data_IF_612471769239
#
_entry.id   IF_612471769239
#
_cell.length_a   1.000
_cell.length_b   1.000
_cell.length_c   1.000
_cell.angle_alpha   90.00
_cell.angle_beta   90.00
_cell.angle_gamma   90.00
#
_symmetry.space_group_name_H-M   'P 1'
#
loop_
_entity.id
_entity.type
_entity.pdbx_description
1 polymer ?
#
# COMPACT_ATOMS: atom_id res chain seq x y z
N UNK A 1 5.38 -8.74 9.75
CA UNK A 1 6.73 -8.69 8.99
C UNK A 1 6.94 -7.43 8.55
N UNK A 2 6.88 -6.53 9.03
CA UNK A 2 6.71 -5.29 8.40
C UNK A 2 8.03 -4.63 7.90
N UNK A 3 9.36 -4.81 8.10
CA UNK A 3 10.64 -4.43 7.75
C UNK A 3 10.38 -5.01 6.11
N UNK A 4 10.33 -6.12 6.27
CA UNK A 4 10.29 -7.42 4.97
C UNK A 4 9.62 -6.78 4.17
N UNK A 5 8.38 -5.79 4.10
CA UNK A 5 7.66 -5.47 3.58
C UNK A 5 7.90 -4.59 2.52
N UNK A 6 8.56 -3.45 3.79
CA UNK A 6 9.19 -2.33 3.16
C UNK A 6 11.00 -2.51 2.46
N UNK A 7 11.36 -3.77 2.48
CA UNK A 7 12.18 -3.87 1.72
C UNK A 7 12.25 -4.47 0.71
N UNK A 8 11.02 -5.21 0.33
CA UNK A 8 10.19 -5.39 -0.96
C UNK A 8 9.97 -4.12 -1.36
N UNK A 9 9.19 -2.82 -0.51
CA UNK A 9 9.21 -2.22 -1.54
C UNK A 9 10.22 -1.03 -2.17
N UNK A 10 11.43 -1.21 -1.61
CA UNK A 10 12.41 -0.54 -1.94
C UNK A 10 13.11 -1.59 -2.90
N UNK A 11 13.33 -2.36 -2.86
CA UNK A 11 13.83 -3.43 -4.02
C UNK A 11 13.24 -3.20 -5.61
N UNK A 12 11.55 -3.11 -5.14
CA UNK A 12 10.47 -2.71 -6.55
C UNK A 12 10.72 -1.38 -7.13
N UNK A 13 10.85 -0.49 -6.14
CA UNK A 13 11.69 0.84 -6.76
C UNK A 13 12.56 0.98 -7.15
N UNK A 14 13.73 0.33 -6.42
CA UNK A 14 15.01 0.15 -6.97
C UNK A 14 14.82 -0.38 -8.60
N UNK A 15 14.43 -1.40 -9.47
CA UNK A 15 14.55 -1.72 -10.43
C UNK A 15 13.75 -1.07 -11.44
N UNK A 16 13.10 0.35 -10.89
CA UNK A 16 12.32 1.17 -12.01
C UNK A 16 13.22 2.82 -11.45
N UNK A 17 14.45 2.37 -11.01
CA UNK A 17 15.65 3.79 -10.71
C UNK A 17 15.04 4.42 -9.70
N UNK A 18 13.90 4.26 -9.18
CA UNK A 18 13.57 4.87 -8.04
C UNK A 18 14.40 5.00 -6.67
N UNK A 19 14.16 5.99 -6.12
CA UNK A 19 14.90 6.26 -4.42
C UNK A 19 14.00 6.04 -3.81
N UNK A 20 13.73 5.38 -2.63
CA UNK A 20 12.51 5.60 -1.15
C UNK A 20 12.47 7.05 -1.36
N UNK A 21 13.52 7.52 -1.04
CA UNK A 21 12.85 9.29 -0.78
C UNK A 21 12.31 10.25 -1.75
N UNK A 22 11.10 10.67 -1.16
CA UNK A 22 10.27 10.90 -1.77
C UNK A 22 9.24 10.13 -2.99
N UNK A 23 9.33 9.23 -2.66
CA UNK A 23 8.59 8.02 -3.22
C UNK A 23 6.96 8.46 -3.12
N UNK A 24 5.81 8.07 -3.62
CA UNK A 24 5.13 8.16 -3.56
C UNK A 24 3.95 6.88 -3.39
N UNK A 25 4.15 5.89 -2.31
CA UNK A 25 3.88 5.06 -1.97
C UNK A 25 2.56 4.72 -1.37
N UNK A 26 1.70 3.83 -2.04
CA UNK A 26 0.14 4.13 -1.51
C UNK A 26 -0.33 3.04 -1.13
N UNK A 27 -0.84 2.84 0.28
CA UNK A 27 -1.30 1.20 0.55
C UNK A 27 -2.95 1.20 0.55
N UNK A 28 -3.09 0.32 0.16
CA UNK A 28 -4.68 -0.38 -0.04
C UNK A 28 -4.92 -1.34 1.12
N UNK A 29 -5.35 -0.91 1.69
CA UNK A 29 -5.72 -0.92 3.13
C UNK A 29 -5.13 -0.76 4.55
N UNK A 30 -5.46 -0.73 5.30
CA UNK A 30 -5.06 -0.18 6.57
C UNK A 30 -5.61 -0.88 7.76
N UNK A 31 -6.78 -1.54 7.44
CA UNK A 31 -7.83 -2.41 8.66
C UNK A 31 -6.60 -3.77 9.22
N UNK A 32 -6.78 -4.42 10.35
CA UNK A 32 -6.03 -5.45 10.21
C UNK A 32 -6.10 -6.71 9.66
N UNK A 33 -7.61 -6.58 9.48
CA UNK A 33 -8.22 -7.48 8.28
C UNK A 33 -9.00 -7.09 7.20
N UNK A 34 -9.66 -7.59 5.95
CA UNK A 34 -10.93 -7.87 5.69
C UNK A 34 -11.73 -7.45 6.29
N UNK A 35 -12.54 -6.35 5.50
CA UNK A 35 -14.08 -5.88 5.75
C UNK A 35 -14.48 -5.47 7.69
N UNK A 36 -13.48 -4.62 8.02
CA UNK A 36 -13.37 -4.32 9.19
C UNK A 36 -12.65 -3.24 9.51
N UNK A 37 -13.34 -2.46 10.23
CA UNK A 37 -12.40 -1.20 10.56
C UNK A 37 -11.15 -0.49 12.10
N UNK A 38 -10.74 -2.03 12.60
CA UNK A 38 -10.06 -1.56 13.48
C UNK A 38 -8.39 -2.02 12.83
N UNK A 39 -7.50 -0.96 13.58
CA UNK A 39 -6.21 -0.68 13.22
C UNK A 39 -5.24 -1.11 14.55
N UNK A 40 -5.85 -1.17 15.57
CA UNK A 40 -4.79 -1.93 16.58
C UNK A 40 -3.81 -2.50 16.97
N UNK A 41 -3.54 -3.55 15.38
CA UNK A 41 -2.95 -4.56 15.32
C UNK A 41 -2.50 -4.80 14.09
N UNK A 42 -2.71 -3.65 13.10
CA UNK A 42 -2.65 -3.82 11.73
C UNK A 42 -1.04 -3.39 11.38
N UNK A 43 -0.76 -4.28 10.32
CA UNK A 43 0.79 -4.58 10.27
C UNK A 43 1.51 -3.10 9.22
N UNK A 44 -0.21 -2.54 8.99
CA UNK A 44 -0.17 -1.67 7.64
C UNK A 44 -0.19 -0.43 8.46
N UNK A 45 -0.24 0.04 9.46
CA UNK A 45 0.36 1.15 10.81
C UNK A 45 1.93 1.15 10.14
N UNK A 46 2.13 -0.19 10.49
CA UNK A 46 3.90 -0.23 10.70
C UNK A 46 4.78 0.24 9.62
N UNK A 47 4.23 -0.28 8.55
CA UNK A 47 4.63 -0.07 7.22
C UNK A 47 4.63 0.97 6.87
N UNK A 48 3.16 1.91 7.25
CA UNK A 48 3.30 3.04 7.32
C UNK A 48 4.15 3.98 7.25
N UNK A 49 4.75 3.77 8.71
CA UNK A 49 5.47 4.72 9.65
C UNK A 49 7.26 4.04 9.37
N UNK A 50 7.27 3.15 9.00
CA UNK A 50 8.66 2.44 8.10
C UNK A 50 8.80 2.92 7.14
N UNK A 51 7.81 3.57 6.09
CA UNK A 51 8.00 3.83 4.38
C UNK A 51 8.50 6.02 5.10
N UNK A 52 7.86 6.25 6.05
CA UNK A 52 7.19 7.38 6.12
C UNK A 52 8.82 8.13 6.84
N UNK A 53 9.36 7.19 7.81
CA UNK A 53 10.87 7.03 8.28
C UNK A 53 11.79 7.50 7.21
N UNK A 54 11.17 6.71 6.55
CA UNK A 54 12.71 6.44 5.03
C UNK A 54 12.32 7.57 3.91
N UNK A 55 11.49 8.66 4.39
CA UNK A 55 11.77 9.52 3.35
C UNK A 55 10.19 9.22 2.30
N UNK A 56 9.50 8.54 2.40
CA UNK A 56 8.62 7.79 1.34
C UNK A 56 7.11 8.79 1.96
N UNK A 57 6.59 9.46 0.64
CA UNK A 57 5.28 10.28 0.66
C UNK A 57 4.27 8.83 0.65
N UNK A 58 3.17 8.60 2.14
CA UNK A 58 2.74 7.66 2.11
C UNK A 58 1.36 8.04 1.83
N UNK A 59 0.11 7.18 1.43
CA UNK A 59 -1.26 7.63 1.53
C UNK A 59 -1.89 6.46 1.49
N UNK A 60 -3.12 6.32 1.82
CA UNK A 60 -3.17 5.09 1.65
C UNK A 60 -5.08 4.93 1.28
N UNK A 61 -5.82 4.04 0.95
CA UNK A 61 -7.36 3.75 0.55
C UNK A 61 -7.48 2.63 1.17
N UNK A 62 -8.96 2.64 1.93
CA UNK A 62 -9.46 1.71 3.20
C UNK A 62 -11.25 1.95 3.27
N UNK A 63 -11.86 1.04 2.61
CA UNK A 63 -13.41 1.26 2.73
C UNK A 63 -13.72 1.41 4.20
N UNK A 64 -13.37 0.88 5.32
CA UNK A 64 -13.51 1.02 6.89
C UNK A 64 -12.98 1.62 8.04
N UNK A 65 -12.01 2.40 6.96
CA UNK A 65 -11.06 3.30 7.80
C UNK A 65 -10.39 4.37 7.35
N UNK A 66 -11.52 5.72 7.29
CA UNK A 66 -11.62 6.86 6.93
C UNK A 66 -10.68 7.57 7.24
N UNK A 67 -10.22 7.51 8.42
CA UNK A 67 -9.42 8.21 9.39
C UNK A 67 -8.11 7.18 10.22
N UNK A 68 -6.89 7.72 10.00
CA UNK A 68 -5.76 6.63 10.99
C UNK A 68 -5.98 8.00 12.11
N UNK A 69 -5.63 7.87 13.22
CA UNK A 69 -4.90 8.46 14.55
C UNK A 69 -4.54 7.91 15.41
N UNK A 70 -3.74 6.74 15.33
CA UNK A 70 -3.25 6.34 16.09
C UNK A 70 -1.50 5.62 15.91
N UNK A 71 -0.60 5.92 17.35
CA UNK A 71 0.84 5.81 17.69
C UNK A 71 1.45 6.77 16.70
N UNK A 72 2.24 6.84 15.90
CA UNK A 72 2.82 7.78 15.29
C UNK A 72 2.50 8.26 14.04
N UNK A 73 1.29 7.61 13.50
CA UNK A 73 0.41 7.56 12.04
C UNK A 73 -1.02 8.59 12.09
N UNK A 74 -0.73 10.06 11.69
CA UNK A 74 -1.88 10.54 11.30
C UNK A 74 -2.29 11.01 10.06
N UNK A 75 -3.10 10.35 9.61
CA UNK A 75 -3.57 10.33 7.77
C UNK A 75 -5.40 10.27 7.64
N UNK A 76 -5.53 10.51 6.55
CA UNK A 76 -6.80 10.37 6.22
C UNK A 76 -6.89 9.25 5.00
N UNK A 77 -7.85 9.10 4.63
CA UNK A 77 -7.88 7.76 3.89
C UNK A 77 -8.15 8.70 2.21
N UNK A 78 -7.40 8.57 1.36
CA UNK A 78 -8.30 9.09 -0.04
C UNK A 78 -9.00 7.69 -0.73
N UNK A 79 -10.16 8.33 -1.43
CA UNK A 79 -10.59 7.23 -2.30
C UNK A 79 -9.59 6.24 -2.89
N UNK A 80 -9.79 5.03 -3.36
CA UNK A 80 -8.65 3.99 -4.16
C UNK A 80 -8.75 4.76 -5.53
N UNK A 81 -10.03 5.54 -6.18
CA UNK A 81 -10.24 6.34 -7.64
C UNK A 81 -9.14 7.21 -7.60
N UNK A 82 -9.34 8.09 -6.28
CA UNK A 82 -8.67 9.21 -6.86
C UNK A 82 -6.90 8.92 -6.61
N UNK A 83 -6.66 7.90 -5.83
CA UNK A 83 -5.44 7.51 -5.77
C UNK A 83 -4.48 6.97 -7.14
N UNK A 84 -5.33 6.07 -7.54
CA UNK A 84 -5.19 5.77 -9.46
C UNK A 84 -5.23 6.74 -10.01
N UNK A 85 -5.75 7.73 -10.12
CA UNK A 85 -5.78 8.96 -10.60
C UNK A 85 -4.76 9.92 -10.57
N UNK A 86 -4.49 9.99 -9.32
CA UNK A 86 -3.43 11.03 -8.92
C UNK A 86 -1.66 10.32 -9.32
N UNK A 87 -2.12 9.05 -9.25
CA UNK A 87 -0.63 8.19 -9.65
C UNK A 87 0.03 7.90 -8.26
N UNK A 88 0.57 6.87 -8.20
CA UNK A 88 2.09 6.44 -6.92
C UNK A 88 2.86 5.75 -7.71
N UNK A 89 4.24 5.75 -7.05
CA UNK A 89 5.12 4.88 -7.50
C UNK A 89 5.17 3.50 -7.26
N UNK A 90 4.62 3.16 -5.81
CA UNK A 90 3.99 1.82 -5.39
C UNK A 90 3.42 1.75 -4.83
N UNK A 91 2.75 0.69 -5.25
CA UNK A 91 1.12 0.35 -4.51
C UNK A 91 1.61 -0.79 -3.86
N UNK A 92 1.28 -0.54 -2.74
CA UNK A 92 1.16 -1.73 -1.28
C UNK A 92 0.14 -2.37 -1.24
N UNK A 93 -0.58 -3.82 -1.68
CA UNK A 93 -1.59 -4.21 -1.06
C UNK A 93 -1.41 -4.87 0.43
N UNK A 94 -1.66 -4.15 1.32
CA UNK A 94 -1.37 -4.59 2.83
C UNK A 94 -2.98 -5.17 3.54
N UNK A 95 -4.28 -4.94 3.14
CA UNK A 95 -5.11 -5.59 3.49
C UNK A 95 -6.29 -5.73 1.78
N UNK A 96 -6.26 -7.39 2.24
CA UNK A 96 -7.53 -7.65 0.84
C UNK A 96 -8.57 -7.37 0.97
N UNK A 97 -8.84 -6.66 0.91
CA UNK A 97 -10.96 -6.04 0.99
C UNK A 97 -11.17 -6.50 -0.20
N UNK A 98 -12.47 -6.98 -0.16
CA UNK A 98 -13.61 -7.48 -1.17
C UNK A 98 -13.76 -6.52 -2.05
N UNK A 99 -14.28 -5.06 -1.69
CA UNK A 99 -14.66 -3.49 -2.14
C UNK A 99 -13.40 -3.12 -3.22
N UNK A 100 -11.53 -3.50 -3.25
CA UNK A 100 -11.13 -2.89 -3.74
C UNK A 100 -11.38 -4.09 -5.25
N UNK A 101 -11.24 -2.99 -6.30
CA UNK A 101 -11.06 -3.62 -7.95
C UNK A 101 -9.58 -3.70 -8.02
N UNK A 102 -9.17 -5.18 -8.28
CA UNK A 102 -7.43 -5.73 -8.34
C UNK A 102 -7.54 -5.16 -9.66
N UNK A 103 -8.05 -5.89 -10.37
CA UNK A 103 -7.82 -5.69 -12.27
C UNK A 103 -7.52 -4.01 -12.26
N UNK A 104 -8.02 -2.97 -11.64
CA UNK A 104 -8.36 -1.82 -12.02
C UNK A 104 -6.91 -1.77 -11.09
N UNK A 105 -6.46 -1.81 -10.25
CA UNK A 105 -5.02 -1.57 -9.47
C UNK A 105 -4.17 -2.17 -10.03
N UNK A 106 -4.18 -3.20 -10.59
CA UNK A 106 -3.38 -4.01 -11.47
C UNK A 106 -2.53 -3.16 -12.90
N UNK A 107 -3.86 -3.03 -13.35
CA UNK A 107 -3.74 -2.18 -14.69
C UNK A 107 -3.56 -0.93 -14.89
N UNK A 108 -3.20 -0.29 -13.80
CA UNK A 108 -3.26 1.58 -13.51
C UNK A 108 -2.31 1.55 -12.54
N UNK A 109 -1.71 0.31 -12.19
CA UNK A 109 -0.37 0.61 -11.11
C UNK A 109 1.25 0.87 -11.96
N UNK A 110 1.72 1.43 -11.47
CA UNK A 110 3.49 1.63 -12.19
C UNK A 110 4.46 0.20 -11.55
N UNK A 111 4.02 -0.45 -10.11
CA UNK A 111 4.53 -0.59 -9.52
C UNK A 111 3.62 -1.06 -8.05
N UNK A 112 3.56 -2.80 -7.98
CA UNK A 112 2.83 -3.09 -6.94
C UNK A 112 3.34 -4.18 -6.34
N UNK A 113 3.24 -4.10 -4.70
CA UNK A 113 3.62 -5.18 -3.92
C UNK A 113 2.50 -5.75 -2.90
N UNK A 114 2.20 -7.25 -3.17
CA UNK A 114 0.99 -7.86 -2.88
C UNK A 114 1.74 -8.78 -1.90
N UNK A 115 1.20 -8.40 -0.80
CA UNK A 115 1.56 -9.22 1.05
C UNK A 115 0.54 -10.08 0.78
N UNK A 116 -0.82 -9.77 -0.19
CA UNK A 116 -2.08 -10.58 0.21
C UNK A 116 -2.23 -11.99 -0.38
N UNK A 117 -1.34 -11.67 -1.51
CA UNK A 117 -2.03 -12.52 -2.82
C UNK A 117 -3.29 -12.25 -3.10
N UNK A 118 -3.79 -11.05 -3.36
CA UNK A 118 -4.61 -10.81 -3.43
C UNK A 118 -4.83 -10.48 -5.36
N UNK A 119 -3.94 -10.03 -5.69
CA UNK A 119 -3.60 -10.55 -7.34
C UNK A 119 -3.40 -11.65 -8.19
N UNK A 120 -4.03 -12.78 -7.12
CA UNK A 120 -3.84 -14.16 -8.01
C UNK A 120 -4.80 -14.37 -8.87
N UNK A 121 -3.74 -14.64 -10.27
CA UNK A 121 -3.88 -14.99 -11.56
C UNK A 121 -3.98 -13.62 -12.68
N UNK A 122 -3.54 -12.29 -12.30
CA UNK A 122 -2.66 -11.41 -12.60
C UNK A 122 -1.57 -11.71 -12.59
N UNK A 123 -0.76 -11.25 -13.96
CA UNK A 123 0.60 -11.17 -14.24
C UNK A 123 1.01 -9.76 -14.52
N UNK A 124 2.30 -9.81 -14.64
CA UNK A 124 2.88 -8.84 -14.74
C UNK A 124 4.63 -8.02 -14.19
N UNK A 125 5.70 -7.59 -15.09
CA UNK A 125 6.99 -7.57 -14.36
C UNK A 125 6.53 -6.86 -13.20
N UNK A 126 5.92 -5.81 -13.19
CA UNK A 126 5.51 -4.62 -12.39
C UNK A 126 4.81 -5.10 -10.95
N UNK A 127 4.50 -6.47 -10.70
CA UNK A 127 3.94 -7.35 -9.77
C UNK A 127 4.63 -7.56 -8.88
N UNK A 128 5.21 -7.49 -7.09
CA UNK A 128 5.97 -8.39 -6.62
C UNK A 128 5.26 -8.77 -5.74
N UNK A 129 5.44 -10.28 -5.51
CA UNK A 129 4.71 -10.76 -4.23
C UNK A 129 5.55 -11.70 -3.67
N UNK A 130 4.83 -11.48 -2.15
CA UNK A 130 5.59 -12.08 -1.07
C UNK A 130 4.98 -13.61 -0.70
#
# INVERSE_FOLDING_TARGET
MPRFVVELVVAALSEQRKPLLDARVHLFGMAYKPSVGDVRESPAIDIAHLLQRGGAVVSYSDPHVPRVHHAHLELEAVSCEVALEQGFDCGVITTGHPEFDYVAIAERSVCLVDTRNALRGLSGDHIHRL
#
